data_IF_495769077971
#
_entry.id   IF_495769077971
#
_cell.length_a   1.000
_cell.length_b   1.000
_cell.length_c   1.000
_cell.angle_alpha   90.00
_cell.angle_beta   90.00
_cell.angle_gamma   90.00
#
_symmetry.space_group_name_H-M   'P 1'
#
loop_
_entity.id
_entity.type
_entity.pdbx_description
1 polymer ?
#
# COMPACT_ATOMS: atom_id res chain seq x y z
N UNK A 1 20.30 -1.46 3.91
CA UNK A 1 20.35 -1.44 2.69
C UNK A 1 18.84 -0.66 2.34
N UNK A 2 18.21 0.24 1.85
CA UNK A 2 16.46 0.62 1.82
C UNK A 2 16.26 -0.30 0.54
N UNK A 3 15.39 -1.01 1.41
CA UNK A 3 14.81 -1.80 0.43
C UNK A 3 14.27 -1.18 -0.72
N UNK A 4 13.45 -0.14 -0.40
CA UNK A 4 12.86 0.71 -1.94
C UNK A 4 13.77 1.49 -2.53
N UNK A 5 14.95 1.82 -2.34
CA UNK A 5 15.96 2.86 -3.52
C UNK A 5 16.23 2.05 -4.41
N UNK A 6 16.49 2.31 -5.66
CA UNK A 6 16.75 1.96 -7.13
C UNK A 6 15.65 1.29 -7.65
N UNK A 7 14.20 0.81 -7.02
CA UNK A 7 13.26 -0.13 -7.69
C UNK A 7 13.05 0.57 -9.06
N UNK A 8 12.78 -0.48 -10.17
CA UNK A 8 12.61 0.21 -11.31
C UNK A 8 10.81 -0.51 -11.51
N UNK A 9 10.97 0.42 -12.78
CA UNK A 9 9.38 -0.03 -13.35
C UNK A 9 9.66 -1.42 -14.08
N UNK A 10 8.76 -1.98 -13.85
CA UNK A 10 8.79 -3.19 -14.56
C UNK A 10 7.54 -3.75 -15.55
N UNK A 11 6.16 -3.08 -15.42
CA UNK A 11 5.02 -3.18 -16.49
C UNK A 11 4.03 -2.45 -15.73
N UNK A 12 2.97 -2.03 -16.94
CA UNK A 12 1.85 -1.56 -16.42
C UNK A 12 0.68 -2.57 -16.84
N UNK A 13 -0.33 -3.08 -15.95
CA UNK A 13 -1.23 -3.91 -16.22
C UNK A 13 -2.68 -3.51 -15.96
N UNK A 14 -3.98 -3.39 -17.28
CA UNK A 14 -5.17 -3.39 -16.98
C UNK A 14 -6.15 -4.16 -16.60
N UNK A 15 -6.05 -5.53 -16.49
CA UNK A 15 -6.72 -6.34 -16.50
C UNK A 15 -6.08 -7.32 -14.72
N UNK A 16 -7.11 -7.72 -14.30
CA UNK A 16 -6.19 -8.70 -13.34
C UNK A 16 -5.67 -10.29 -13.93
N UNK A 17 -6.28 -10.94 -14.94
CA UNK A 17 -5.97 -12.15 -15.98
C UNK A 17 -4.38 -11.73 -16.85
N UNK A 18 -4.12 -10.33 -16.74
CA UNK A 18 -2.75 -9.83 -16.83
C UNK A 18 -1.67 -9.70 -16.34
N UNK A 19 -1.75 -10.09 -14.68
CA UNK A 19 -0.99 -9.57 -13.73
C UNK A 19 0.44 -10.83 -13.81
N UNK A 20 1.68 -9.95 -14.03
CA UNK A 20 2.56 -10.86 -13.95
C UNK A 20 2.55 -12.25 -13.24
N UNK A 21 3.52 -13.07 -13.36
CA UNK A 21 3.71 -13.93 -12.27
C UNK A 21 4.89 -14.01 -11.24
N UNK A 22 4.68 -13.00 -10.42
CA UNK A 22 6.38 -12.44 -9.52
C UNK A 22 5.94 -13.63 -7.85
N UNK A 23 7.65 -13.39 -7.76
CA UNK A 23 7.81 -14.01 -6.74
C UNK A 23 7.20 -14.15 -5.25
N UNK A 24 7.60 -12.64 -5.27
CA UNK A 24 7.08 -12.51 -3.90
C UNK A 24 6.51 -10.17 -4.08
N UNK A 25 5.57 -10.09 -3.88
CA UNK A 25 5.26 -8.56 -3.99
C UNK A 25 4.47 -8.70 -2.87
N UNK A 26 4.48 -6.60 -2.72
CA UNK A 26 3.33 -5.92 -2.22
C UNK A 26 2.67 -5.33 -2.39
N UNK A 27 1.54 -4.43 -1.79
CA UNK A 27 0.75 -3.75 -2.96
C UNK A 27 0.72 -2.37 -1.78
N UNK A 28 0.80 -1.24 -2.60
CA UNK A 28 0.77 -0.24 -2.00
C UNK A 28 -0.82 0.22 -2.56
N UNK A 29 -1.81 0.62 -1.53
CA UNK A 29 -3.50 1.03 -2.01
C UNK A 29 -3.48 2.37 -1.49
N UNK A 30 -4.33 3.39 -1.66
CA UNK A 30 -4.79 4.23 -0.71
C UNK A 30 -5.91 5.24 -1.61
N UNK A 31 -6.79 6.24 -0.62
CA UNK A 31 -7.72 7.30 -1.49
C UNK A 31 -7.34 7.91 -2.64
N UNK A 32 -7.52 8.24 -3.77
CA UNK A 32 -7.37 8.97 -4.27
C UNK A 32 -7.11 10.57 -3.62
N UNK A 33 -5.64 11.27 -4.08
CA UNK A 33 -5.38 12.10 -3.20
C UNK A 33 -4.49 12.21 -1.90
N UNK A 34 -5.07 10.92 -1.59
CA UNK A 34 -4.22 10.35 -0.02
C UNK A 34 -2.88 10.45 0.06
N UNK A 35 -2.10 10.83 -1.50
CA UNK A 35 -0.66 10.89 -1.46
C UNK A 35 -0.03 9.53 -1.86
N UNK A 36 -0.42 8.53 -2.37
CA UNK A 36 0.12 7.30 -2.68
C UNK A 36 1.52 7.44 -3.54
N UNK A 37 1.55 8.19 -4.78
CA UNK A 37 1.94 8.49 -5.63
C UNK A 37 3.44 9.43 -5.09
N UNK A 38 3.02 9.97 -4.05
CA UNK A 38 4.32 11.47 -3.08
C UNK A 38 4.85 10.27 -2.22
N UNK A 39 4.28 9.48 -2.03
CA UNK A 39 5.10 8.22 -0.50
C UNK A 39 5.78 7.06 -1.60
N UNK A 40 5.44 6.57 -2.70
CA UNK A 40 6.26 5.73 -3.70
C UNK A 40 7.29 6.58 -4.14
N UNK A 41 7.13 7.60 -4.58
CA UNK A 41 8.49 7.90 -5.23
C UNK A 41 9.28 8.97 -4.31
N UNK A 42 8.96 8.90 -3.03
CA UNK A 42 9.86 9.70 -1.56
C UNK A 42 10.69 8.32 -1.48
N UNK A 43 10.12 7.18 -1.07
CA UNK A 43 10.61 6.13 -0.76
C UNK A 43 11.58 5.39 -1.76
N UNK A 44 11.26 5.05 -2.87
CA UNK A 44 12.05 5.00 -4.04
C UNK A 44 13.29 5.96 -4.59
N UNK A 45 13.48 7.49 -4.04
CA UNK A 45 14.13 8.60 -3.76
C UNK A 45 14.04 8.69 -5.84
N UNK A 46 13.17 8.43 -6.26
CA UNK A 46 12.65 8.58 -7.84
C UNK A 46 11.70 10.09 -7.59
N UNK A 47 12.20 10.87 -8.63
CA UNK A 47 11.48 11.76 -9.15
C UNK A 47 10.44 11.64 -10.71
N UNK A 48 9.30 10.80 -10.23
CA UNK A 48 8.75 10.65 -11.06
C UNK A 48 8.62 8.81 -11.89
N UNK A 49 8.84 8.01 -10.05
CA UNK A 49 8.80 7.00 -10.93
C UNK A 49 7.17 6.21 -10.55
N UNK A 50 6.59 6.85 -9.69
CA UNK A 50 4.36 6.77 -9.77
C UNK A 50 4.44 8.10 -10.30
N UNK A 51 3.45 8.18 -11.41
CA UNK A 51 2.99 9.21 -12.34
C UNK A 51 2.22 10.32 -11.32
N UNK A 52 2.23 11.33 -10.50
CA UNK A 52 1.23 12.07 -9.56
C UNK A 52 0.58 12.79 -10.24
N UNK A 53 -0.31 12.26 -11.03
CA UNK A 53 -1.34 12.91 -11.88
C UNK A 53 -2.03 13.98 -11.13
N UNK A 54 -2.74 15.21 -11.60
CA UNK A 54 -3.39 16.04 -11.13
C UNK A 54 -4.90 16.41 -11.63
N UNK A 55 -4.31 15.31 -12.85
CA UNK A 55 -5.90 15.06 -13.18
C UNK A 55 -6.89 13.58 -13.07
N UNK A 56 -7.94 13.55 -12.36
CA UNK A 56 -8.82 12.60 -11.66
C UNK A 56 -8.97 11.60 -12.70
N UNK A 57 -8.80 10.26 -12.51
CA UNK A 57 -9.00 9.34 -13.10
C UNK A 57 -7.69 9.16 -14.59
N UNK A 58 -6.83 9.36 -14.25
CA UNK A 58 -6.16 8.67 -15.38
C UNK A 58 -5.13 7.91 -14.84
N UNK A 59 -5.00 7.50 -13.89
CA UNK A 59 -4.34 6.52 -13.25
C UNK A 59 -5.11 5.13 -13.52
N UNK A 60 -5.59 4.29 -14.30
CA UNK A 60 -6.56 3.41 -14.50
C UNK A 60 -5.48 1.87 -14.51
N UNK A 61 -4.47 2.07 -13.73
CA UNK A 61 -3.33 1.20 -14.19
C UNK A 61 -2.29 0.67 -12.70
N UNK A 62 -2.76 -0.75 -12.67
CA UNK A 62 -2.01 -1.62 -11.71
C UNK A 62 -0.01 -1.39 -12.49
N UNK A 63 0.64 -0.75 -11.66
CA UNK A 63 1.95 -0.84 -11.90
C UNK A 63 2.74 -1.41 -11.11
N UNK A 64 3.23 -2.12 -11.62
CA UNK A 64 4.77 -2.99 -11.04
C UNK A 64 6.35 -2.85 -10.67
N UNK A 65 6.54 -2.36 -9.32
CA UNK A 65 8.16 -2.01 -9.87
C UNK A 65 9.34 -3.56 -9.04
N UNK A 66 10.00 -3.64 -9.44
CA UNK A 66 10.87 -4.95 -9.32
C UNK A 66 12.01 -3.57 -8.14
N UNK A 67 11.97 -4.62 -6.71
CA UNK A 67 12.88 -3.90 -6.07
C UNK A 67 14.33 -4.45 -5.92
N UNK A 68 15.06 -3.90 -5.39
CA UNK A 68 16.52 -4.74 -4.74
C UNK A 68 16.37 -5.75 -4.09
N UNK A 69 16.51 -7.13 -4.92
CA UNK A 69 16.56 -8.28 -3.90
C UNK A 69 15.30 -9.27 -4.74
N UNK A 70 14.90 -8.71 -6.06
CA UNK A 70 13.65 -9.92 -7.10
C UNK A 70 12.42 -9.94 -6.90
N UNK A 71 12.06 -9.01 -5.35
CA UNK A 71 10.47 -8.53 -4.85
C UNK A 71 10.07 -7.77 -5.49
N UNK A 72 8.95 -7.77 -5.30
CA UNK A 72 7.99 -6.54 -6.25
C UNK A 72 7.07 -5.67 -5.46
N UNK A 73 7.19 -4.34 -5.69
CA UNK A 73 6.27 -3.27 -5.12
C UNK A 73 4.90 -2.70 -6.52
N UNK A 74 3.79 -3.32 -5.88
CA UNK A 74 2.72 -2.61 -6.82
C UNK A 74 1.61 -1.43 -6.39
N UNK A 75 1.88 -0.50 -7.36
CA UNK A 75 1.13 0.00 -7.38
C UNK A 75 -0.47 -0.23 -7.89
N UNK A 76 -1.16 0.26 -6.64
CA UNK A 76 -2.89 -0.19 -7.12
C UNK A 76 -3.50 1.20 -7.55
N UNK A 77 -4.39 1.54 -8.09
CA UNK A 77 -5.22 2.27 -8.85
C UNK A 77 -6.15 3.02 -7.68
N UNK A 78 -5.87 4.29 -7.24
CA UNK A 78 -6.68 4.79 -5.78
C UNK A 78 -8.02 5.07 -5.91
N UNK A 79 -8.59 4.49 -4.79
CA UNK A 79 -9.65 4.36 -4.76
C UNK A 79 -10.57 6.14 -4.48
N UNK A 80 -11.78 5.73 -4.65
CA UNK A 80 -12.91 7.07 -4.43
C UNK A 80 -12.39 8.07 -5.21
N UNK A 81 -12.26 8.17 -6.45
CA UNK A 81 -12.34 9.22 -7.39
C UNK A 81 -13.56 10.00 -7.44
N UNK A 82 -14.12 11.26 -6.75
CA UNK A 82 -15.06 11.49 -7.07
C UNK A 82 -15.68 12.23 -8.62
N UNK A 83 -14.52 12.02 -9.20
CA UNK A 83 -15.29 12.22 -10.69
C UNK A 83 -14.80 11.61 -12.19
N UNK A 84 -15.19 10.15 -11.54
CA UNK A 84 -15.52 9.20 -12.48
C UNK A 84 -16.89 8.77 -12.41
N UNK A 85 -17.15 8.30 -13.41
CA UNK A 85 -18.39 7.64 -13.48
C UNK A 85 -18.73 6.43 -12.36
N UNK A 86 -20.01 6.15 -11.21
CA UNK A 86 -19.88 5.58 -10.71
C UNK A 86 -19.97 4.17 -10.41
N UNK A 87 -20.33 3.14 -11.99
CA UNK A 87 -20.15 2.01 -12.64
C UNK A 87 -18.12 2.10 -12.33
N UNK A 88 -17.39 2.98 -13.07
CA UNK A 88 -16.00 2.70 -13.02
C UNK A 88 -15.64 2.60 -11.54
N UNK A 89 -16.55 3.39 -10.77
CA UNK A 89 -15.72 3.18 -9.06
C UNK A 89 -16.07 1.82 -8.42
N UNK A 90 -17.30 1.45 -8.75
CA UNK A 90 -17.50 0.48 -8.32
C UNK A 90 -16.97 -0.85 -9.16
N UNK A 91 -16.61 -1.08 -10.14
CA UNK A 91 -15.50 -1.59 -10.68
C UNK A 91 -14.19 -2.01 -10.52
N UNK A 92 -13.85 -1.07 -10.38
CA UNK A 92 -12.44 -0.71 -9.28
C UNK A 92 -12.52 -1.44 -7.89
N UNK A 93 -13.42 -0.92 -7.29
CA UNK A 93 -13.62 -1.57 -6.26
C UNK A 93 -13.72 -2.86 -5.63
N UNK A 94 -14.33 -3.64 -6.78
CA UNK A 94 -14.20 -5.19 -6.89
C UNK A 94 -13.27 -5.56 -7.46
N UNK A 95 -12.51 -4.82 -8.56
CA UNK A 95 -11.58 -5.32 -8.97
C UNK A 95 -10.04 -5.32 -8.03
N UNK A 96 -10.49 -4.63 -6.73
CA UNK A 96 -9.05 -4.11 -5.72
C UNK A 96 -9.55 -5.49 -4.70
N UNK A 97 -10.98 -5.23 -4.31
CA UNK A 97 -10.96 -6.43 -3.64
C UNK A 97 -10.84 -8.08 -4.05
N UNK A 98 -11.06 -8.16 -5.38
CA UNK A 98 -10.74 -9.63 -5.68
C UNK A 98 -9.06 -9.82 -6.02
N UNK A 99 -8.24 -8.43 -6.19
CA UNK A 99 -6.78 -8.78 -6.20
C UNK A 99 -6.16 -8.88 -4.65
N UNK A 100 -6.80 -8.22 -3.89
CA UNK A 100 -6.28 -8.13 -2.45
C UNK A 100 -6.74 -9.71 -1.76
N UNK A 101 -7.80 -10.52 -2.14
CA UNK A 101 -7.90 -11.84 -1.59
C UNK A 101 -7.67 -13.33 -2.25
N UNK A 102 -7.12 -12.74 -3.38
CA UNK A 102 -7.04 -13.89 -4.66
C UNK A 102 -5.41 -14.25 -4.41
N UNK A 103 -5.08 -12.79 -5.01
CA UNK A 103 -3.48 -12.94 -5.14
C UNK A 103 -2.54 -13.61 -3.94
N UNK A 104 -2.29 -14.67 -4.76
CA UNK A 104 -1.41 -15.71 -3.87
C UNK A 104 0.00 -15.06 -3.65
N UNK A 105 0.92 -14.22 -4.31
CA UNK A 105 2.03 -13.59 -4.02
C UNK A 105 1.93 -12.22 -3.43
N UNK A 106 1.04 -11.86 -2.98
CA UNK A 106 0.87 -10.57 -2.41
C UNK A 106 1.38 -11.02 -0.89
N UNK A 107 2.23 -10.55 -0.36
CA UNK A 107 2.83 -11.07 1.06
C UNK A 107 2.57 -9.91 2.23
N UNK A 108 2.19 -8.83 1.62
CA UNK A 108 1.62 -7.56 2.79
C UNK A 108 0.89 -6.57 2.07
N UNK A 109 0.37 -5.61 2.61
CA UNK A 109 -0.39 -4.36 1.88
C UNK A 109 -0.09 -3.33 3.01
N UNK A 110 0.24 -2.10 1.92
CA UNK A 110 0.87 -0.93 2.50
C UNK A 110 -1.00 -0.43 2.23
N UNK A 111 -1.24 0.20 3.26
CA UNK A 111 -2.55 1.37 3.40
C UNK A 111 -2.24 2.70 3.21
N UNK A 112 -2.47 3.66 2.44
CA UNK A 112 -2.24 5.20 2.96
C UNK A 112 -3.11 6.24 2.66
N UNK A 113 -3.37 6.53 3.90
CA UNK A 113 -4.28 7.47 4.41
C UNK A 113 -3.63 8.94 5.01
N UNK A 114 -4.74 10.20 3.84
CA UNK A 114 -4.60 11.19 4.67
C UNK A 114 -4.57 11.23 6.23
N UNK A 115 -3.82 11.72 6.81
CA UNK A 115 -4.06 12.02 8.56
C UNK A 115 -4.63 12.64 9.16
N UNK A 116 -5.48 13.57 7.94
CA UNK A 116 -6.34 14.30 8.72
C UNK A 116 -7.86 14.08 8.48
N UNK A 117 -7.98 12.97 7.57
CA UNK A 117 -9.12 12.18 7.65
C UNK A 117 -9.50 10.44 7.00
N UNK A 118 -8.55 9.78 7.92
CA UNK A 118 -8.32 8.33 8.10
C UNK A 118 -9.30 7.77 7.97
N UNK A 119 -9.50 6.33 7.81
CA UNK A 119 -10.49 5.40 8.53
C UNK A 119 -11.68 5.61 7.77
N UNK A 120 -12.02 6.60 6.52
CA UNK A 120 -13.22 6.15 5.56
C UNK A 120 -13.86 5.10 5.07
N UNK A 121 -15.04 5.04 4.82
CA UNK A 121 -15.78 3.40 4.54
C UNK A 121 -14.78 2.84 3.63
N UNK A 122 -14.54 3.08 2.31
CA UNK A 122 -13.61 2.11 1.56
C UNK A 122 -12.08 2.03 1.81
N UNK A 123 -11.69 2.98 2.81
CA UNK A 123 -10.61 2.51 3.54
C UNK A 123 -10.68 0.82 4.35
N UNK A 124 -11.48 1.06 5.34
CA UNK A 124 -12.35 -0.27 5.78
C UNK A 124 -12.28 -1.40 5.22
N UNK A 125 -13.34 -0.90 4.01
CA UNK A 125 -13.72 -1.86 3.12
C UNK A 125 -12.34 -2.84 2.77
N UNK A 126 -11.29 -1.95 2.27
CA UNK A 126 -10.12 -2.25 1.76
C UNK A 126 -9.33 -3.59 2.71
N UNK A 127 -9.00 -3.22 4.09
CA UNK A 127 -8.75 -3.72 5.16
C UNK A 127 -9.86 -5.46 5.42
N UNK A 128 -10.99 -4.78 4.94
CA UNK A 128 -11.89 -5.86 5.17
C UNK A 128 -11.77 -7.11 4.12
N UNK A 129 -11.73 -6.44 2.67
CA UNK A 129 -10.97 -7.66 1.37
C UNK A 129 -9.54 -8.34 1.78
N UNK A 130 -8.78 -7.68 2.81
CA UNK A 130 -7.41 -8.25 2.71
C UNK A 130 -7.89 -8.89 3.99
N UNK A 131 -8.32 -8.74 5.11
CA UNK A 131 -8.00 -9.53 6.46
C UNK A 131 -8.86 -11.03 6.05
N UNK A 132 -9.20 -10.87 5.35
CA UNK A 132 -9.29 -12.90 5.32
C UNK A 132 -7.95 -13.62 4.45
N UNK A 133 -7.33 -12.90 4.58
CA UNK A 133 -5.67 -13.57 3.90
C UNK A 133 -4.69 -13.98 5.26
N UNK A 134 -5.25 -13.33 6.30
CA UNK A 134 -4.31 -13.29 7.65
C UNK A 134 -3.17 -12.48 7.60
N UNK A 135 -2.45 -12.06 5.74
CA UNK A 135 -1.34 -11.02 6.02
C UNK A 135 -1.24 -9.91 6.54
N UNK A 136 0.36 -9.55 6.57
CA UNK A 136 0.24 -8.41 7.69
C UNK A 136 -0.14 -7.19 6.59
N UNK A 137 -0.66 -5.91 7.33
CA UNK A 137 -0.91 -4.71 6.85
C UNK A 137 -0.27 -3.73 7.16
N UNK A 138 0.21 -2.48 6.55
CA UNK A 138 1.03 -1.30 7.77
C UNK A 138 0.59 -0.01 7.03
N UNK A 139 -0.15 0.34 7.66
CA UNK A 139 -0.74 1.74 7.27
C UNK A 139 0.22 3.21 7.71
N UNK A 140 0.18 3.86 6.29
CA UNK A 140 0.94 5.11 6.39
C UNK A 140 -0.38 6.16 6.42
N UNK A 141 0.03 7.11 7.77
CA UNK A 141 -0.67 7.94 7.75
C UNK A 141 -0.49 9.42 7.46
N UNK A 142 -0.15 9.44 5.96
CA UNK A 142 0.62 10.68 5.00
C UNK A 142 -0.06 12.13 5.52
N UNK A 143 1.20 13.08 5.09
CA UNK A 143 0.22 14.65 4.66
C UNK A 143 0.83 14.85 6.53
N UNK A 144 1.15 13.76 7.20
CA UNK A 144 1.32 14.10 9.02
C UNK A 144 1.91 15.65 8.52
N UNK A 145 2.79 16.20 8.33
CA UNK A 145 3.32 17.57 8.55
C UNK A 145 1.94 18.47 8.47
N UNK A 146 0.46 18.04 7.59
CA UNK A 146 -0.40 19.03 7.84
C UNK A 146 -1.23 19.52 9.24
N UNK A 147 -0.27 18.31 10.06
CA UNK A 147 -1.48 18.38 11.17
C UNK A 147 -0.08 18.77 12.80
N UNK A 148 -0.73 19.23 13.24
CA UNK A 148 0.24 19.47 14.78
C UNK A 148 0.76 18.34 15.46
N UNK A 149 1.85 18.43 16.01
CA UNK A 149 2.31 17.38 16.76
C UNK A 149 1.89 16.66 18.24
N UNK A 150 0.23 17.71 18.68
CA UNK A 150 -0.42 17.01 19.11
C UNK A 150 -1.97 16.32 18.64
N UNK A 151 -2.11 16.62 16.95
CA UNK A 151 -3.23 16.11 16.62
C UNK A 151 -2.39 14.19 15.68
N UNK A 152 -1.38 14.70 15.51
CA UNK A 152 -0.42 14.10 14.99
C UNK A 152 -0.53 12.46 16.08
N UNK A 153 -0.44 13.19 17.40
CA UNK A 153 -0.48 11.82 18.59
C UNK A 153 -1.77 11.13 18.47
N UNK A 154 -2.53 12.12 19.06
CA UNK A 154 -4.03 11.62 18.75
C UNK A 154 -5.34 11.21 18.02
N UNK A 155 -4.42 11.25 16.29
CA UNK A 155 -4.61 10.77 15.35
C UNK A 155 -4.05 9.23 15.01
N UNK A 156 -3.24 9.14 15.41
CA UNK A 156 -2.72 8.01 15.40
C UNK A 156 -3.03 6.96 16.83
N UNK A 157 -3.20 7.57 17.49
CA UNK A 157 -3.99 6.63 18.79
C UNK A 157 -5.17 6.26 18.57
N UNK A 158 -5.91 7.09 17.99
CA UNK A 158 -7.38 6.95 17.27
C UNK A 158 -7.14 5.69 16.35
N UNK A 159 -6.80 5.64 15.31
CA UNK A 159 -6.30 5.17 14.11
C UNK A 159 -6.11 3.49 14.68
N UNK A 160 -5.31 3.86 15.61
CA UNK A 160 -4.41 2.43 16.63
C UNK A 160 -5.52 1.53 17.65
N UNK A 161 -6.78 2.43 18.13
CA UNK A 161 -7.33 1.98 18.78
C UNK A 161 -8.48 1.28 17.88
N UNK A 162 -9.11 1.77 16.94
CA UNK A 162 -10.07 1.24 15.80
C UNK A 162 -9.50 0.71 15.24
N UNK A 163 -8.07 0.04 15.22
CA UNK A 163 -7.86 -1.14 13.90
C UNK A 163 -7.40 -2.83 14.91
N UNK A 164 -7.86 -2.20 16.36
CA UNK A 164 -7.72 -3.49 17.39
C UNK A 164 -8.64 -4.23 17.13
N UNK A 165 -9.42 -4.67 16.15
CA UNK A 165 -10.81 -6.03 15.88
C UNK A 165 -9.51 -6.57 14.86
N UNK A 166 -8.87 -6.43 13.90
CA UNK A 166 -8.10 -6.93 12.72
C UNK A 166 -6.90 -7.49 13.51
N UNK A 167 -6.17 -6.88 14.40
CA UNK A 167 -5.59 -7.68 14.99
C UNK A 167 -5.67 -9.49 15.74
N UNK A 168 -6.97 -9.92 15.59
CA UNK A 168 -7.31 -11.00 15.71
C UNK A 168 -6.49 -12.24 14.89
N UNK A 169 -6.35 -11.99 13.33
CA UNK A 169 -6.33 -12.54 12.63
C UNK A 169 -4.93 -11.96 11.39
N UNK A 170 -4.36 -10.91 11.59
CA UNK A 170 -3.58 -10.10 11.34
C UNK A 170 -2.35 -9.40 11.64
N UNK A 171 -1.54 -9.15 11.66
CA UNK A 171 -0.48 -8.08 12.05
C UNK A 171 -0.60 -6.43 11.56
N UNK A 172 -0.90 -5.70 12.41
CA UNK A 172 -1.69 -4.41 11.56
C UNK A 172 -0.25 -3.33 12.59
N UNK A 173 -0.05 -2.64 11.48
CA UNK A 173 0.60 -1.48 11.88
C UNK A 173 0.94 -0.26 11.54
N UNK A 174 0.74 0.72 12.19
CA UNK A 174 0.45 2.34 11.64
C UNK A 174 1.08 3.36 12.20
N UNK A 175 2.15 4.21 11.17
CA UNK A 175 3.17 5.05 11.77
C UNK A 175 2.17 6.36 10.85
N UNK A 176 2.85 7.35 11.35
CA UNK A 176 3.15 9.09 10.62
C UNK A 176 3.36 8.90 9.34
N UNK A 177 3.83 9.73 8.57
CA UNK A 177 4.45 9.84 7.76
C UNK A 177 4.40 11.30 6.75
N UNK A 178 5.64 11.59 6.14
CA UNK A 178 4.98 12.47 5.35
C UNK A 178 6.06 12.42 4.31
N UNK A 179 5.64 12.68 3.28
CA UNK A 179 6.70 12.95 2.40
C UNK A 179 7.32 14.20 2.23
N UNK A 180 6.81 15.28 2.27
CA UNK A 180 7.48 17.01 2.12
C UNK A 180 8.55 16.63 3.00
N UNK A 181 8.47 16.65 4.38
CA UNK A 181 9.24 16.15 5.62
C UNK A 181 10.17 14.80 5.37
N UNK A 182 10.03 13.81 4.64
CA UNK A 182 10.87 12.59 4.88
C UNK A 182 10.93 12.26 6.01
N UNK A 183 9.49 12.04 6.73
CA UNK A 183 9.40 11.55 8.09
C UNK A 183 8.75 10.24 7.81
N UNK A 184 9.61 9.19 8.50
CA UNK A 184 8.69 7.88 8.64
C UNK A 184 9.35 7.02 7.78
N UNK A 185 10.62 7.25 6.33
CA UNK A 185 10.74 6.45 5.28
C UNK A 185 11.86 5.11 5.61
N UNK A 186 12.49 5.68 6.72
CA UNK A 186 12.98 4.04 7.74
C UNK A 186 12.35 3.52 8.23
N UNK A 187 10.72 3.33 8.96
CA UNK A 187 10.12 2.72 9.41
C UNK A 187 9.31 1.68 8.07
N UNK A 188 8.93 2.43 7.34
CA UNK A 188 8.21 1.82 5.92
C UNK A 188 9.31 0.58 5.66
N UNK A 189 10.58 0.74 5.41
CA UNK A 189 11.69 -0.32 4.61
C UNK A 189 12.04 -0.78 6.12
N UNK A 190 12.09 -0.72 6.89
CA UNK A 190 12.29 -2.02 8.30
C UNK A 190 10.46 -3.02 8.13
N UNK A 191 9.59 -2.27 8.20
CA UNK A 191 8.49 -2.94 8.27
C UNK A 191 8.28 -3.76 7.08
N UNK A 192 8.03 -3.18 6.08
CA UNK A 192 8.44 -4.49 4.76
C UNK A 192 9.30 -5.04 4.30
N UNK A 193 10.65 -4.75 4.68
CA UNK A 193 11.60 -5.53 4.71
C UNK A 193 11.21 -7.20 5.40
N UNK A 194 10.92 -6.67 6.77
CA UNK A 194 10.67 -7.90 7.50
C UNK A 194 9.50 -9.05 6.81
N UNK A 195 8.74 -8.75 6.09
CA UNK A 195 7.88 -9.38 5.41
C UNK A 195 8.54 -10.04 4.18
N UNK A 196 9.12 -9.16 3.34
CA UNK A 196 9.78 -10.30 2.19
C UNK A 196 10.96 -11.20 3.13
N UNK A 197 11.85 -11.21 4.00
CA UNK A 197 12.36 -12.13 4.63
C UNK A 197 11.63 -13.15 5.67
N UNK A 198 10.33 -13.15 6.37
CA UNK A 198 9.69 -14.10 6.29
C UNK A 198 9.26 -14.85 5.03
N UNK A 199 9.14 -14.32 4.38
CA UNK A 199 8.06 -15.33 2.72
C UNK A 199 9.10 -15.90 2.47
N UNK A 200 10.67 -15.51 2.29
CA UNK A 200 11.90 -16.35 1.84
C UNK A 200 12.22 -16.88 2.64
N UNK A 201 11.90 -17.00 3.68
CA UNK A 201 12.35 -18.04 4.80
C UNK A 201 11.62 -19.53 4.64
N UNK A 202 10.14 -18.77 4.44
CA UNK A 202 8.89 -19.97 4.35
C UNK A 202 9.39 -20.43 3.04
N UNK A 203 9.59 -20.03 1.81
CA UNK A 203 9.71 -21.04 0.73
C UNK A 203 11.00 -21.75 1.35
N UNK A 204 12.73 -21.18 1.45
CA UNK A 204 13.42 -22.21 1.82
C UNK A 204 12.80 -23.63 2.65
N UNK A 205 11.82 -23.59 3.63
CA UNK A 205 11.77 -24.46 4.57
C UNK A 205 10.70 -25.56 3.70
N UNK A 206 9.89 -24.92 3.05
CA UNK A 206 9.15 -26.22 1.89
C UNK A 206 9.82 -26.47 0.38
N UNK A 207 11.25 -26.22 0.92
CA UNK A 207 11.94 -27.27 -0.09
C UNK A 207 13.04 -28.23 0.40
N UNK A 208 12.62 -28.26 1.74
CA UNK A 208 13.56 -29.24 2.27
C UNK A 208 12.69 -30.37 2.75
N UNK A 209 11.60 -30.51 2.62
CA UNK A 209 10.49 -31.55 2.78
C UNK A 209 9.96 -32.49 1.37
#
# INVERSE_FOLDING_TARGET
MNLFQNAKFFTTVNHLKDLPDTPAEIAFVGRSNAGKSSAINTLTNHVRLAYVSKTPGRTQHINFFELAGGGFMVDLPGYGYAQVPEAVRAHWVGLLGDYLQHRKQLIGLVLIMDARHPLKALDLRMLDFFHTTGRPVHILLSKADKLSKNDQIKTLAAVKKALKPYAERQTVSVQLFSSLKKQGMEEVGEVVGKWFEADAQTATSASDE
#
